data_IF_100826656854
#
_entry.id   IF_100826656854
#
_cell.length_a   1.000
_cell.length_b   1.000
_cell.length_c   1.000
_cell.angle_alpha   90.00
_cell.angle_beta   90.00
_cell.angle_gamma   90.00
#
_symmetry.space_group_name_H-M   'P 1'
#
loop_
_entity.id
_entity.type
_entity.pdbx_description
1 polymer ?
#
# COMPACT_ATOMS: atom_id res chain seq x y z
N UNK A 1 -12.86 8.09 6.95
CA UNK A 1 -12.89 7.37 6.02
C UNK A 1 -14.86 6.52 5.76
N UNK A 2 -15.24 6.38 4.87
CA UNK A 2 -16.30 5.59 4.94
C UNK A 2 -16.17 4.24 4.58
N UNK A 3 -16.64 3.48 5.26
CA UNK A 3 -16.81 2.22 4.85
C UNK A 3 -17.23 1.92 3.81
N UNK A 4 -16.47 1.03 2.89
CA UNK A 4 -16.45 0.04 1.66
C UNK A 4 -15.15 -0.03 0.98
N UNK A 5 -15.96 -0.33 -0.30
CA UNK A 5 -14.52 -0.64 -1.37
C UNK A 5 -13.82 0.65 -2.00
N UNK A 6 -12.81 0.84 -1.80
CA UNK A 6 -11.87 1.72 -1.95
C UNK A 6 -10.48 1.21 -3.26
N UNK A 7 -10.38 2.39 -3.86
CA UNK A 7 -8.95 2.09 -5.13
C UNK A 7 -7.80 2.60 -3.95
N UNK A 8 -7.11 1.82 -3.82
CA UNK A 8 -5.96 2.25 -3.09
C UNK A 8 -4.31 2.24 -3.91
N UNK A 9 -3.56 3.56 -3.87
CA UNK A 9 -2.35 3.04 -4.78
C UNK A 9 -1.36 3.76 -3.17
N UNK A 10 -0.49 2.95 -3.82
CA UNK A 10 0.93 3.16 -2.74
C UNK A 10 1.85 3.25 -3.23
N UNK A 11 2.91 4.04 -3.08
CA UNK A 11 4.01 4.22 -4.05
C UNK A 11 5.35 4.94 -3.21
N UNK A 12 6.14 4.23 -2.85
CA UNK A 12 7.52 4.13 -2.18
C UNK A 12 8.53 4.30 -2.80
N UNK A 13 9.64 4.72 -2.34
CA UNK A 13 11.17 4.91 -3.02
C UNK A 13 11.81 4.55 -1.80
N UNK A 14 12.69 3.90 -1.71
CA UNK A 14 13.51 3.72 -0.53
C UNK A 14 15.11 3.87 -0.70
N UNK A 15 15.07 4.55 -1.86
CA UNK A 15 16.27 4.50 -2.73
C UNK A 15 16.35 6.71 -2.76
N UNK A 16 17.61 6.99 -2.11
CA UNK A 16 17.61 8.43 -1.82
C UNK A 16 18.11 9.30 -3.09
N UNK A 17 18.97 8.30 -3.70
CA UNK A 17 19.97 8.67 -5.26
C UNK A 17 19.17 8.32 -6.05
N UNK A 18 18.16 7.18 -6.38
CA UNK A 18 17.48 7.35 -7.56
C UNK A 18 16.34 7.83 -7.65
N UNK A 19 15.90 8.74 -8.80
CA UNK A 19 14.02 9.40 -8.77
C UNK A 19 13.43 8.60 -8.89
N UNK A 20 12.10 8.58 -8.84
CA UNK A 20 10.97 7.93 -8.83
C UNK A 20 10.67 6.76 -8.05
N UNK A 21 9.32 5.94 -8.06
CA UNK A 21 8.99 4.52 -6.96
C UNK A 21 9.45 3.67 -7.31
N UNK A 22 10.17 2.78 -6.85
CA UNK A 22 10.62 1.56 -6.63
C UNK A 22 9.92 0.59 -6.39
N UNK A 23 8.73 0.82 -5.74
CA UNK A 23 7.35 0.29 -5.15
C UNK A 23 6.16 0.51 -5.49
N UNK A 24 5.35 -0.09 -6.12
CA UNK A 24 4.13 0.31 -6.52
C UNK A 24 3.54 -0.65 -6.41
N UNK A 25 2.24 -0.30 -5.12
CA UNK A 25 1.05 -1.57 -5.20
C UNK A 25 -0.41 -0.75 -5.65
N UNK A 26 -1.24 -1.07 -6.33
CA UNK A 26 -2.18 -0.79 -6.65
C UNK A 26 -3.22 -2.39 -6.22
N UNK A 27 -4.52 -1.79 -5.39
CA UNK A 27 -5.78 -2.62 -5.08
C UNK A 27 -6.58 -2.25 -5.01
N UNK A 28 -7.83 -3.29 -4.98
CA UNK A 28 -9.14 -2.64 -4.35
C UNK A 28 -9.15 -3.13 -2.95
N UNK A 29 -9.65 -2.27 -2.19
CA UNK A 29 -9.71 -3.00 -0.62
C UNK A 29 -11.19 -2.51 -0.09
N UNK A 30 -12.11 -3.75 0.16
CA UNK A 30 -13.03 -3.48 0.87
C UNK A 30 -12.76 -3.56 2.44
N UNK A 31 -13.04 -1.94 3.25
CA UNK A 31 -12.88 -1.90 4.79
C UNK A 31 -14.57 -1.71 5.55
N UNK A 32 -14.36 -2.96 6.25
CA UNK A 32 -15.94 -2.54 7.25
C UNK A 32 -15.55 -1.67 8.05
N UNK A 33 -16.92 -1.44 8.71
CA UNK A 33 -17.15 -0.22 9.32
C UNK A 33 -16.21 -0.81 10.81
N UNK A 34 -15.15 0.66 11.22
CA UNK A 34 -14.02 0.28 12.62
C UNK A 34 -12.86 -0.57 11.94
N UNK A 35 -12.69 -0.89 10.82
CA UNK A 35 -11.79 -1.58 10.24
C UNK A 35 -10.57 -0.76 9.95
N UNK A 36 -9.29 -1.30 10.46
CA UNK A 36 -8.23 -0.27 10.30
C UNK A 36 -7.54 -1.40 9.20
N UNK A 37 -7.14 -0.23 8.10
CA UNK A 37 -6.41 -1.32 7.00
C UNK A 37 -4.36 -0.59 7.86
N UNK A 38 -3.91 -1.88 7.46
CA UNK A 38 -2.20 -1.71 7.42
C UNK A 38 -1.47 -1.79 6.27
N UNK A 39 -0.45 -0.97 5.71
CA UNK A 39 0.42 -0.95 5.31
C UNK A 39 1.75 -1.57 5.59
N UNK A 40 2.19 -2.98 4.90
CA UNK A 40 3.34 -3.42 5.30
C UNK A 40 4.45 -3.23 4.11
N UNK A 41 5.58 -3.09 4.90
CA UNK A 41 6.52 -3.25 3.58
C UNK A 41 7.84 -4.04 3.88
N UNK A 42 8.05 -4.89 3.55
CA UNK A 42 9.47 -6.06 3.05
C UNK A 42 9.94 -6.46 1.91
N UNK A 43 10.82 -5.26 1.20
CA UNK A 43 11.93 -5.56 0.50
C UNK A 43 12.00 -7.09 -0.41
N UNK A 44 12.51 -7.86 0.89
CA UNK A 44 12.70 -9.48 0.70
C UNK A 44 11.33 -10.13 0.18
N UNK A 45 10.25 -9.39 0.60
CA UNK A 45 8.79 -10.50 0.32
C UNK A 45 8.64 -9.81 -0.80
N UNK A 46 8.99 -9.20 -1.76
CA UNK A 46 8.31 -8.24 -2.94
C UNK A 46 7.79 -7.11 -2.62
N UNK A 47 8.03 -6.47 -1.09
CA UNK A 47 7.68 -4.78 -1.28
C UNK A 47 6.41 -4.49 -0.43
N UNK A 48 5.28 -4.32 -1.05
CA UNK A 48 4.18 -3.80 -0.37
C UNK A 48 3.03 -4.51 0.03
N UNK A 49 2.32 -4.77 1.01
CA UNK A 49 1.46 -5.47 1.52
C UNK A 49 0.08 -4.44 2.12
N UNK A 50 -1.01 -5.27 1.87
CA UNK A 50 -2.28 -4.66 2.32
C UNK A 50 -2.85 -5.35 3.31
N UNK A 51 -3.32 -5.13 4.79
CA UNK A 51 -3.68 -6.60 5.69
C UNK A 51 -4.88 -5.58 6.58
#
# INVERSE_FOLDING_TARGET
MKAGTHQVAVRMNDNLVKPGFNFVKEDQVTLKPGQVMVIDFNPDKGGLFFK
#
